data_IF_441267543976
#
_entry.id   IF_441267543976
#
_cell.length_a   1.000
_cell.length_b   1.000
_cell.length_c   1.000
_cell.angle_alpha   90.00
_cell.angle_beta   90.00
_cell.angle_gamma   90.00
#
_symmetry.space_group_name_H-M   'P 1'
#
loop_
_entity.id
_entity.type
_entity.pdbx_description
1 polymer ?
#
# COMPACT_ATOMS: atom_id res chain seq x y z
N UNK A 1 6.84 3.50 1.51
CA UNK A 1 7.95 3.96 3.21
C UNK A 1 9.02 3.30 2.82
N UNK A 2 9.43 2.55 1.80
CA UNK A 2 10.92 2.07 1.95
C UNK A 2 12.16 2.86 1.64
N UNK A 3 11.67 3.65 0.14
CA UNK A 3 12.66 4.34 -0.39
C UNK A 3 12.52 6.08 0.39
N UNK A 4 11.49 6.40 1.46
CA UNK A 4 11.51 7.50 2.17
C UNK A 4 12.19 7.39 3.24
N UNK A 5 12.80 6.32 4.38
CA UNK A 5 13.62 6.11 4.81
C UNK A 5 15.01 6.58 4.51
N UNK A 6 15.77 6.14 3.27
CA UNK A 6 16.76 5.87 2.38
C UNK A 6 17.34 7.72 1.94
N UNK A 7 15.64 8.32 1.77
CA UNK A 7 16.01 9.75 1.65
C UNK A 7 16.34 10.53 2.68
N UNK A 8 15.53 10.41 3.87
CA UNK A 8 15.80 10.93 5.22
C UNK A 8 17.08 10.72 5.82
N UNK A 9 17.76 9.88 5.61
CA UNK A 9 18.77 8.90 6.14
C UNK A 9 20.02 9.91 5.32
N UNK A 10 20.16 9.72 4.11
CA UNK A 10 20.80 10.66 3.23
C UNK A 10 20.89 12.28 3.49
N UNK A 11 19.64 12.77 3.66
CA UNK A 11 19.35 14.43 4.11
C UNK A 11 20.49 14.75 5.67
N UNK A 12 20.15 13.65 6.15
CA UNK A 12 21.12 13.44 7.86
C UNK A 12 22.52 13.72 7.83
N UNK A 13 23.44 12.40 6.54
CA UNK A 13 24.47 12.30 6.34
C UNK A 13 24.78 13.55 6.01
N UNK A 14 24.36 14.29 5.09
CA UNK A 14 24.78 14.93 4.18
C UNK A 14 24.18 16.45 4.68
N UNK A 15 23.53 16.68 6.22
CA UNK A 15 23.51 17.82 6.61
C UNK A 15 24.84 17.48 8.23
N UNK A 16 24.96 16.43 8.16
CA UNK A 16 26.31 16.73 8.94
C UNK A 16 25.30 15.85 10.45
N UNK A 17 24.64 15.62 10.95
CA UNK A 17 23.19 15.44 11.97
C UNK A 17 23.73 13.90 11.74
N UNK A 18 24.49 12.76 11.28
CA UNK A 18 24.61 11.51 11.45
C UNK A 18 25.83 10.73 10.55
N UNK A 19 26.95 10.12 10.90
CA UNK A 19 27.60 9.28 9.88
C UNK A 19 27.27 8.61 9.53
N UNK A 20 26.75 7.70 9.93
CA UNK A 20 26.53 5.99 9.74
C UNK A 20 24.95 5.70 10.14
N UNK A 21 24.08 5.19 9.23
CA UNK A 21 22.58 4.82 9.51
C UNK A 21 22.33 3.57 9.06
N UNK A 22 21.80 2.82 9.55
CA UNK A 22 20.88 1.61 9.20
C UNK A 22 19.53 2.06 8.56
N UNK A 23 19.21 2.05 7.48
CA UNK A 23 17.80 1.87 7.22
C UNK A 23 17.22 0.54 6.32
N UNK A 24 16.43 0.47 6.80
CA UNK A 24 15.33 -0.39 5.89
C UNK A 24 13.76 -0.32 5.90
N UNK A 25 13.11 -1.28 5.73
CA UNK A 25 11.46 -1.21 5.51
C UNK A 25 10.94 -2.63 5.43
N UNK A 26 9.86 -2.47 6.22
CA UNK A 26 9.21 -3.93 5.93
C UNK A 26 7.78 -3.83 6.27
N UNK A 27 7.23 -5.00 6.43
CA UNK A 27 5.41 -4.89 5.57
C UNK A 27 5.34 -6.52 5.75
N UNK A 28 4.37 -6.68 6.72
CA UNK A 28 3.38 -8.04 6.94
C UNK A 28 2.27 -7.61 6.74
N UNK A 29 1.86 -8.02 5.69
CA UNK A 29 0.20 -8.20 5.09
C UNK A 29 -0.41 -8.90 6.00
N UNK A 30 0.12 -10.18 5.84
CA UNK A 30 -0.65 -11.57 6.35
C UNK A 30 -0.85 -11.10 8.04
N UNK A 31 -0.34 -10.47 8.39
CA UNK A 31 -0.68 -10.01 10.02
C UNK A 31 -1.58 -9.09 10.24
N UNK A 32 -2.22 -8.40 8.91
CA UNK A 32 -3.27 -7.21 8.46
C UNK A 32 -3.97 -7.82 9.85
N UNK A 33 -4.32 -7.13 10.94
CA UNK A 33 -5.79 -7.56 11.78
C UNK A 33 -7.26 -6.95 11.33
N UNK A 34 -8.17 -7.51 11.95
CA UNK A 34 -9.39 -7.10 12.37
C UNK A 34 -9.71 -6.13 13.00
N UNK A 35 -10.26 -5.11 12.09
CA UNK A 35 -10.33 -3.88 13.57
C UNK A 35 -12.13 -3.36 13.38
N UNK A 36 -12.32 -3.12 14.83
CA UNK A 36 -13.50 -3.25 15.48
C UNK A 36 -13.22 -2.05 15.94
N UNK A 37 -14.36 -0.59 14.99
CA UNK A 37 -14.12 0.86 15.66
C UNK A 37 -15.76 1.00 16.23
N UNK A 38 -15.19 1.92 17.02
CA UNK A 38 -16.33 2.99 17.57
C UNK A 38 -17.28 2.01 19.17
N UNK A 39 -16.51 0.77 19.32
CA UNK A 39 -16.93 -0.08 20.13
C UNK A 39 -16.59 0.48 22.13
N UNK A 40 -15.27 1.30 21.87
CA UNK A 40 -14.30 1.73 23.12
C UNK A 40 -15.42 1.99 24.24
N UNK A 41 -16.78 2.97 24.05
CA UNK A 41 -17.08 4.00 25.04
C UNK A 41 -18.83 3.41 25.16
N UNK A 42 -19.09 2.06 24.78
CA UNK A 42 -20.23 1.38 24.95
C UNK A 42 -20.49 1.33 22.92
N UNK A 43 -21.53 0.63 22.50
CA UNK A 43 -22.29 0.42 21.71
C UNK A 43 -23.25 0.49 21.61
N UNK A 44 -24.54 1.42 20.53
CA UNK A 44 -26.14 0.84 21.09
C UNK A 44 -26.78 -0.11 20.85
N UNK A 45 -27.62 -0.70 21.33
CA UNK A 45 -28.44 -2.02 21.41
C UNK A 45 -28.64 -2.07 20.09
N UNK A 46 -28.53 -3.35 19.62
CA UNK A 46 -28.91 -3.40 17.83
C UNK A 46 -27.50 -2.78 16.91
N UNK A 47 -26.93 -1.98 17.35
CA UNK A 47 -25.73 -1.43 16.57
C UNK A 47 -24.85 -2.91 15.41
N UNK A 48 -24.95 -2.16 14.18
CA UNK A 48 -24.43 -2.89 13.43
C UNK A 48 -22.56 -2.91 14.15
N UNK A 49 -22.14 -3.85 14.56
CA UNK A 49 -20.41 -3.96 14.73
C UNK A 49 -19.92 -4.92 13.31
N UNK A 50 -19.26 -3.79 12.80
CA UNK A 50 -18.14 -4.71 11.84
C UNK A 50 -16.62 -5.12 11.87
N UNK A 51 -16.66 -5.99 11.68
CA UNK A 51 -15.10 -6.78 11.90
C UNK A 51 -14.73 -6.21 10.58
N UNK A 52 -13.97 -4.80 10.59
CA UNK A 52 -13.30 -4.25 9.43
C UNK A 52 -11.58 -4.99 9.18
N UNK A 53 -11.71 -5.46 8.00
CA UNK A 53 -10.82 -5.71 7.31
C UNK A 53 -9.37 -4.51 6.72
N UNK A 54 -8.36 -4.23 7.96
CA UNK A 54 -7.48 -3.10 7.39
C UNK A 54 -6.69 -3.18 6.46
N UNK A 55 -6.89 -4.12 5.64
CA UNK A 55 -5.84 -4.62 4.60
C UNK A 55 -6.58 -3.73 3.53
N UNK A 56 -7.49 -4.21 3.52
CA UNK A 56 -8.56 -4.25 2.50
C UNK A 56 -9.19 -2.73 2.29
N UNK A 57 -9.29 -2.23 3.22
CA UNK A 57 -9.19 -1.18 3.79
C UNK A 57 -8.44 0.38 3.57
N UNK A 58 -7.31 -0.24 3.74
CA UNK A 58 -6.05 0.27 3.43
C UNK A 58 -5.94 0.24 1.95
N UNK A 59 -6.01 -0.70 1.26
CA UNK A 59 -5.74 -0.81 -0.60
C UNK A 59 -6.78 0.11 -0.69
N UNK A 60 -7.80 1.33 -0.35
CA UNK A 60 -8.92 2.34 -0.87
C UNK A 60 -8.63 3.87 -0.79
N UNK A 61 -8.31 4.38 -1.56
CA UNK A 61 -7.93 5.79 -0.90
C UNK A 61 -8.98 6.28 -0.71
N UNK A 62 -9.36 6.93 0.44
CA UNK A 62 -10.57 7.29 1.15
C UNK A 62 -10.55 8.61 0.80
N UNK A 63 -10.43 9.52 0.11
CA UNK A 63 -10.33 10.93 -0.55
C UNK A 63 -10.61 10.75 -1.50
N UNK A 64 -10.35 10.36 -2.30
CA UNK A 64 -11.02 9.91 -3.99
C UNK A 64 -12.13 8.50 -4.04
N UNK A 65 -12.68 7.91 -3.41
CA UNK A 65 -13.16 6.98 -2.74
C UNK A 65 -12.61 5.86 -4.33
N UNK A 66 -11.56 5.43 -4.48
CA UNK A 66 -10.87 5.01 -5.21
C UNK A 66 -10.00 3.81 -4.65
N UNK A 67 -10.70 2.45 -4.92
CA UNK A 67 -9.80 1.20 -5.13
C UNK A 67 -8.64 1.57 -5.90
N UNK A 68 -7.08 1.18 -5.37
CA UNK A 68 -5.64 1.16 -6.20
C UNK A 68 -6.42 0.51 -7.51
N UNK A 69 -6.67 -0.49 -7.22
CA UNK A 69 -6.67 -1.24 -8.82
C UNK A 69 -7.62 -0.41 -9.69
N UNK A 70 -8.66 0.34 -9.29
CA UNK A 70 -9.24 1.04 -10.25
C UNK A 70 -8.28 2.34 -10.54
N UNK A 71 -7.78 2.80 -9.93
CA UNK A 71 -6.87 3.46 -10.39
C UNK A 71 -5.73 3.40 -11.60
N UNK A 72 -5.46 2.12 -11.46
CA UNK A 72 -4.71 1.53 -12.43
C UNK A 72 -5.52 1.11 -13.89
N UNK A 73 -6.77 1.22 -13.88
CA UNK A 73 -8.01 0.88 -14.56
C UNK A 73 -7.60 2.27 -15.65
N UNK A 74 -7.98 3.50 -14.50
CA UNK A 74 -7.61 5.16 -15.06
C UNK A 74 -6.61 5.30 -15.98
N UNK A 75 -5.47 4.91 -15.27
CA UNK A 75 -4.02 5.00 -16.12
C UNK A 75 -3.91 4.29 -17.85
N UNK A 76 -4.35 2.88 -17.87
CA UNK A 76 -4.77 2.13 -18.80
C UNK A 76 -5.64 2.81 -19.88
N UNK A 77 -6.72 3.46 -19.54
CA UNK A 77 -7.56 3.92 -20.60
C UNK A 77 -6.99 5.41 -21.12
N UNK A 78 -6.00 6.54 -19.89
CA UNK A 78 -5.40 7.61 -20.21
C UNK A 78 -4.23 7.26 -21.42
N UNK A 79 -3.32 6.15 -20.93
CA UNK A 79 -2.35 6.10 -22.20
C UNK A 79 -2.60 5.17 -23.26
N UNK A 80 -3.53 4.67 -22.95
CA UNK A 80 -4.57 3.49 -24.35
C UNK A 80 -4.03 1.84 -24.02
N UNK A 81 -3.37 1.84 -22.82
CA UNK A 81 -2.81 0.02 -22.33
C UNK A 81 -3.84 -0.72 -23.03
N UNK A 82 -3.60 -1.63 -23.97
CA UNK A 82 -4.68 -3.13 -24.42
C UNK A 82 -4.09 -3.53 -22.79
N UNK A 83 -4.94 -5.11 -22.74
CA UNK A 83 -5.16 -6.19 -22.14
C UNK A 83 -3.95 -6.59 -22.92
N UNK A 84 -3.54 -7.22 -23.74
CA UNK A 84 -2.89 -8.33 -23.61
C UNK A 84 -0.96 -7.77 -23.56
N UNK A 85 -1.44 -6.36 -23.58
CA UNK A 85 0.18 -5.47 -23.66
C UNK A 85 0.69 -6.04 -22.04
N UNK A 86 -0.38 -5.94 -20.82
CA UNK A 86 -0.54 -5.74 -19.66
C UNK A 86 -0.27 -7.67 -19.38
N UNK A 87 -0.81 -8.67 -20.33
CA UNK A 87 -0.60 -9.70 -19.40
C UNK A 87 0.85 -10.36 -20.08
N UNK A 88 1.40 -9.69 -21.49
CA UNK A 88 2.57 -10.36 -21.62
C UNK A 88 3.58 -9.49 -20.45
N UNK A 89 3.57 -8.69 -20.29
CA UNK A 89 3.88 -7.85 -19.52
C UNK A 89 4.64 -8.64 -17.82
N UNK A 90 3.40 -8.91 -17.50
CA UNK A 90 3.12 -9.89 -16.22
C UNK A 90 3.69 -11.23 -16.43
N UNK A 91 3.55 -11.72 -17.66
CA UNK A 91 4.42 -13.13 -18.01
C UNK A 91 6.36 -12.55 -18.04
N UNK A 92 6.22 -11.80 -18.61
CA UNK A 92 7.96 -11.19 -18.86
C UNK A 92 7.78 -10.63 -17.55
N UNK A 93 7.92 -10.53 -16.32
CA UNK A 93 7.80 -9.91 -15.02
C UNK A 93 8.61 -11.29 -13.83
N UNK A 94 7.46 -12.54 -14.68
CA UNK A 94 7.23 -14.07 -13.93
C UNK A 94 8.56 -14.50 -14.65
N UNK A 95 9.26 -14.23 -16.06
CA UNK A 95 10.02 -15.13 -16.30
C UNK A 95 11.31 -14.90 -15.88
N UNK A 96 11.26 -13.23 -16.10
CA UNK A 96 12.73 -12.43 -15.56
C UNK A 96 12.83 -12.73 -14.00
N UNK A 97 12.26 -12.55 -12.87
CA UNK A 97 12.53 -13.22 -11.90
C UNK A 97 12.55 -14.86 -11.58
N UNK A 98 12.25 -15.61 -12.23
CA UNK A 98 12.63 -17.32 -11.92
C UNK A 98 14.08 -17.37 -12.86
N UNK A 99 14.90 -16.80 -13.90
CA UNK A 99 16.03 -16.99 -14.18
C UNK A 99 17.30 -16.16 -13.03
#
# INVERSE_FOLDING_TARGET
>A
MFFYGFFVYSQNILTGESNIVLTGGTDNMSQSPYAVRNVRFGAPLGAKIEFEDTLWVGLTDTHCNLPMGLTAEKLAAQYKIQRDEVDKFALRSQQLWKK
#
